data_IF_194249926797
#
_entry.id   IF_194249926797
#
_cell.length_a   1.000
_cell.length_b   1.000
_cell.length_c   1.000
_cell.angle_alpha   90.00
_cell.angle_beta   90.00
_cell.angle_gamma   90.00
#
_symmetry.space_group_name_H-M   'P 1'
#
loop_
_entity.id
_entity.type
_entity.pdbx_description
1 polymer ?
#
# COMPACT_ATOMS: atom_id res chain seq x y z
N UNK A 1 10.96 1.78 25.39
CA UNK A 1 9.86 1.95 24.02
C UNK A 1 11.47 0.94 23.53
N UNK A 2 11.17 -0.55 22.62
CA UNK A 2 12.31 -1.19 21.87
C UNK A 2 11.53 -1.18 20.27
N UNK A 3 11.82 -0.24 19.87
CA UNK A 3 11.25 -0.93 18.24
C UNK A 3 12.64 -2.59 17.80
N UNK A 4 11.42 -3.60 17.68
CA UNK A 4 12.12 -4.43 17.44
C UNK A 4 11.96 -4.78 15.67
N UNK A 5 13.51 -4.91 14.59
CA UNK A 5 13.69 -4.73 13.46
C UNK A 5 13.20 -6.13 13.08
N UNK A 6 12.20 -6.16 12.03
CA UNK A 6 11.54 -7.50 11.49
C UNK A 6 12.52 -8.47 10.43
N UNK A 7 13.69 -9.00 10.52
CA UNK A 7 14.07 -9.56 9.56
C UNK A 7 13.09 -10.82 9.04
N UNK A 8 12.75 -10.79 7.72
CA UNK A 8 11.96 -11.80 6.99
C UNK A 8 12.80 -12.84 6.59
N UNK A 9 12.90 -13.67 7.14
CA UNK A 9 13.01 -15.17 6.72
C UNK A 9 12.92 -15.91 5.86
N UNK A 10 13.54 -15.47 5.10
CA UNK A 10 13.01 -16.17 3.46
C UNK A 10 13.03 -17.63 3.83
N UNK A 11 12.08 -18.90 4.23
CA UNK A 11 12.15 -20.19 4.00
C UNK A 11 12.28 -20.57 2.44
N UNK A 12 13.28 -21.27 2.43
CA UNK A 12 13.13 -21.83 1.38
C UNK A 12 12.48 -22.66 0.80
N UNK A 13 11.78 -22.64 0.05
CA UNK A 13 10.85 -23.82 -1.00
C UNK A 13 11.38 -23.93 -2.06
N UNK A 14 11.83 -25.13 -2.34
CA UNK A 14 12.19 -25.86 -3.37
C UNK A 14 11.57 -25.67 -4.67
N UNK A 15 9.84 -25.29 -4.91
CA UNK A 15 9.52 -25.76 -5.49
C UNK A 15 9.34 -24.57 -6.78
N UNK A 16 10.19 -23.33 -6.69
CA UNK A 16 10.30 -22.08 -7.13
C UNK A 16 10.81 -22.35 -8.64
N UNK A 17 12.22 -23.25 -8.13
CA UNK A 17 13.05 -23.49 -9.18
C UNK A 17 13.23 -24.01 -10.31
N UNK A 18 12.00 -25.21 -11.15
CA UNK A 18 11.23 -25.19 -12.12
C UNK A 18 10.92 -24.93 -13.09
N UNK A 19 10.68 -24.13 -12.58
CA UNK A 19 10.27 -22.95 -13.85
C UNK A 19 10.96 -22.43 -14.96
N UNK A 20 12.30 -22.57 -14.34
CA UNK A 20 13.70 -21.95 -15.64
C UNK A 20 14.20 -22.80 -16.20
N UNK A 21 13.92 -23.74 -16.69
CA UNK A 21 14.80 -24.73 -17.71
C UNK A 21 15.25 -23.75 -18.86
N UNK A 22 16.32 -23.43 -18.85
CA UNK A 22 17.28 -22.99 -20.66
C UNK A 22 17.82 -21.77 -20.58
N UNK A 23 19.30 -21.91 -20.01
CA UNK A 23 20.18 -21.29 -19.94
C UNK A 23 21.27 -22.31 -19.37
N UNK A 24 21.89 -23.29 -19.76
CA UNK A 24 23.75 -23.32 -19.62
C UNK A 24 24.35 -22.15 -20.57
N UNK A 25 24.91 -21.87 -19.34
CA UNK A 25 26.43 -21.06 -18.98
C UNK A 25 26.36 -20.77 -17.79
N UNK A 26 27.51 -20.95 -17.21
CA UNK A 26 28.25 -20.90 -16.02
C UNK A 26 29.03 -19.92 -16.29
N UNK A 27 29.09 -18.97 -15.99
CA UNK A 27 29.81 -18.00 -16.28
C UNK A 27 30.00 -16.96 -15.24
N UNK A 28 31.09 -16.96 -14.89
CA UNK A 28 31.33 -15.83 -13.55
C UNK A 28 30.94 -14.47 -13.07
N UNK A 29 29.90 -14.53 -12.98
CA UNK A 29 29.37 -13.05 -12.50
C UNK A 29 29.12 -12.60 -11.18
N UNK A 30 29.99 -12.42 -10.48
CA UNK A 30 30.26 -11.64 -8.99
C UNK A 30 29.97 -10.35 -9.43
N UNK A 31 29.27 -9.73 -9.62
CA UNK A 31 28.78 -8.62 -10.10
C UNK A 31 27.60 -7.97 -9.68
N UNK A 32 27.49 -8.02 -8.59
CA UNK A 32 25.86 -7.86 -7.63
C UNK A 32 25.64 -6.36 -8.40
N UNK A 33 25.13 -5.64 -9.18
CA UNK A 33 24.41 -4.73 -9.94
C UNK A 33 23.49 -3.65 -8.67
N UNK A 34 23.97 -3.03 -8.20
CA UNK A 34 23.10 -1.85 -7.26
C UNK A 34 22.23 -1.37 -7.91
N UNK A 35 20.92 -2.05 -7.95
CA UNK A 35 20.28 -1.03 -8.73
C UNK A 35 19.61 -0.31 -7.64
N UNK A 36 20.07 1.13 -7.93
CA UNK A 36 19.49 2.48 -6.84
C UNK A 36 18.20 2.00 -7.43
N UNK A 37 16.99 1.84 -6.73
CA UNK A 37 15.72 1.97 -6.61
C UNK A 37 15.56 2.65 -6.52
N UNK A 38 15.54 4.20 -6.71
CA UNK A 38 14.86 5.35 -6.16
C UNK A 38 13.64 5.19 -5.38
N UNK A 39 13.48 5.57 -4.68
CA UNK A 39 12.81 5.40 -3.70
C UNK A 39 11.35 6.05 -3.84
N UNK A 40 10.38 5.58 -4.57
CA UNK A 40 9.32 6.56 -5.29
C UNK A 40 8.83 7.06 -3.69
N UNK A 41 8.45 8.63 -3.42
CA UNK A 41 8.11 9.12 -2.82
C UNK A 41 7.22 8.53 -1.54
N UNK A 42 7.04 8.26 -0.55
CA UNK A 42 6.14 7.36 0.20
C UNK A 42 5.29 7.98 0.12
N UNK A 43 4.14 7.48 -0.37
CA UNK A 43 2.75 7.70 -0.82
C UNK A 43 1.82 7.92 0.93
N UNK A 44 1.89 9.34 1.56
CA UNK A 44 1.34 9.55 2.40
C UNK A 44 -0.24 9.06 2.91
N UNK A 45 -0.87 8.36 3.78
CA UNK A 45 -2.01 8.01 4.09
C UNK A 45 -2.85 9.04 3.74
N UNK A 46 -2.47 10.45 4.36
CA UNK A 46 -3.82 11.39 4.36
C UNK A 46 -3.89 11.99 2.39
N UNK A 47 -2.68 11.50 1.88
CA UNK A 47 -2.85 12.03 0.82
C UNK A 47 -3.86 11.17 -0.73
N UNK A 48 -3.44 9.89 -0.10
CA UNK A 48 -4.42 8.74 -0.53
C UNK A 48 -6.08 9.01 -0.06
N UNK A 49 -6.08 9.48 1.27
CA UNK A 49 -7.37 9.67 1.75
C UNK A 49 -8.36 10.89 0.35
N UNK A 50 -7.17 12.14 0.54
CA UNK A 50 -7.46 13.24 -0.11
C UNK A 50 -8.10 12.78 -1.65
N UNK A 51 -7.07 11.83 -2.43
CA UNK A 51 -7.86 11.67 -3.84
C UNK A 51 -8.36 10.47 -3.78
N UNK A 52 -9.24 9.66 -3.18
CA UNK A 52 -9.86 9.03 -2.77
C UNK A 52 -11.30 9.92 -2.63
N UNK A 53 -11.57 10.07 -1.89
CA UNK A 53 -12.60 11.28 -1.16
C UNK A 53 -12.43 12.65 -3.12
N UNK A 54 -11.78 13.28 -3.08
CA UNK A 54 -11.89 14.16 -4.09
C UNK A 54 -12.69 12.87 -5.56
N UNK A 55 -12.29 11.76 -5.67
CA UNK A 55 -12.69 10.93 -6.67
C UNK A 55 -14.05 10.76 -6.69
N UNK A 56 -14.65 9.63 -5.24
CA UNK A 56 -15.87 9.58 -5.02
C UNK A 56 -16.54 11.00 -4.96
N UNK A 57 -16.69 12.25 -4.73
CA UNK A 57 -16.81 13.67 -4.81
C UNK A 57 -17.63 13.62 -6.08
N UNK A 58 -16.49 13.35 -7.03
CA UNK A 58 -16.60 14.12 -8.36
C UNK A 58 -17.33 13.24 -9.13
N UNK A 59 -17.47 11.96 -8.95
CA UNK A 59 -18.07 10.76 -9.08
C UNK A 59 -19.92 10.98 -8.67
N UNK A 60 -20.31 11.45 -7.62
CA UNK A 60 -21.86 11.87 -6.87
C UNK A 60 -21.62 10.77 -5.95
N UNK A 61 -20.55 10.28 -5.87
CA UNK A 61 -20.89 9.21 -4.62
C UNK A 61 -20.57 9.71 -3.00
N UNK A 62 -21.03 9.26 -1.90
CA UNK A 62 -21.14 10.23 -0.78
C UNK A 62 -19.48 9.45 0.02
N UNK A 63 -18.50 9.92 -0.28
CA UNK A 63 -17.22 9.74 -0.10
C UNK A 63 -17.10 9.11 1.52
N UNK A 64 -17.69 9.56 2.40
CA UNK A 64 -17.27 8.80 3.88
C UNK A 64 -17.91 7.72 3.63
N UNK A 65 -19.51 7.63 3.09
CA UNK A 65 -19.80 5.61 3.06
C UNK A 65 -19.08 5.16 2.58
N UNK A 66 -19.03 5.38 1.33
CA UNK A 66 -17.78 4.48 0.30
C UNK A 66 -16.76 4.21 1.10
N UNK A 67 -15.82 5.24 1.69
CA UNK A 67 -14.52 4.93 2.51
C UNK A 67 -14.87 4.10 4.06
N UNK A 68 -15.73 4.42 4.44
CA UNK A 68 -16.33 3.47 5.48
C UNK A 68 -16.86 1.96 5.19
N UNK A 69 -17.20 1.70 3.85
CA UNK A 69 -17.41 0.63 3.77
C UNK A 69 -16.61 -0.32 2.94
N UNK A 70 -15.89 0.52 2.47
CA UNK A 70 -14.29 -0.31 1.73
C UNK A 70 -13.31 -0.46 3.31
N UNK A 71 -13.19 -0.03 4.28
CA UNK A 71 -12.39 0.16 5.35
C UNK A 71 -13.08 -1.31 6.10
N UNK A 72 -14.12 -1.50 6.63
CA UNK A 72 -15.03 -2.39 7.38
C UNK A 72 -14.88 -3.85 6.56
N UNK A 73 -15.21 -4.14 5.43
CA UNK A 73 -15.41 -4.99 4.13
C UNK A 73 -13.97 -5.49 3.70
N UNK A 74 -13.26 -4.53 3.15
CA UNK A 74 -12.25 -4.83 2.47
C UNK A 74 -12.56 -4.59 0.77
N UNK A 75 -13.57 -4.58 0.23
CA UNK A 75 -14.18 -4.86 -0.84
C UNK A 75 -13.84 -3.28 -1.72
N UNK A 76 -12.79 -3.50 -2.62
CA UNK A 76 -12.31 -2.44 -3.09
C UNK A 76 -13.53 -1.77 -4.31
N UNK A 77 -14.58 -2.34 -4.26
CA UNK A 77 -15.89 -2.04 -5.15
C UNK A 77 -16.55 -0.73 -5.15
N UNK A 78 -16.20 -0.12 -3.50
CA UNK A 78 -16.83 0.74 -2.80
C UNK A 78 -16.04 1.87 -3.20
N UNK A 79 -14.87 1.85 -3.66
CA UNK A 79 -14.01 3.38 -4.56
C UNK A 79 -14.42 2.84 -5.52
N UNK A 80 -14.33 3.96 -6.46
CA UNK A 80 -14.27 4.50 -7.77
C UNK A 80 -12.79 4.24 -8.38
N UNK A 81 -12.77 3.77 -10.03
CA UNK A 81 -11.55 3.39 -10.45
C UNK A 81 -11.28 5.14 -10.58
N UNK A 82 -12.17 5.86 -10.80
CA UNK A 82 -11.46 7.33 -11.40
C UNK A 82 -10.38 8.04 -10.60
N UNK A 83 -9.89 8.67 -11.35
CA UNK A 83 -8.35 9.38 -10.62
C UNK A 83 -7.27 8.25 -10.45
N UNK A 84 -7.08 6.96 -10.49
CA UNK A 84 -6.22 5.72 -10.01
C UNK A 84 -6.92 5.38 -8.43
N UNK A 85 -8.53 6.17 -8.06
CA UNK A 85 -8.36 6.24 -6.40
C UNK A 85 -8.27 4.88 -6.13
N UNK A 86 -9.27 3.96 -6.56
CA UNK A 86 -9.22 2.42 -6.03
C UNK A 86 -7.71 1.71 -6.01
N UNK A 87 -7.10 1.76 -7.03
CA UNK A 87 -5.37 1.14 -6.93
C UNK A 87 -4.49 1.90 -6.16
N UNK A 88 -5.24 3.18 -5.74
CA UNK A 88 -3.95 3.87 -4.78
C UNK A 88 -4.98 3.41 -3.35
N UNK A 89 -5.85 3.65 -2.83
CA UNK A 89 -6.05 2.69 -1.63
C UNK A 89 -5.95 1.52 -1.27
N UNK A 90 -5.53 0.78 -2.18
CA UNK A 90 -5.57 -0.62 -2.48
C UNK A 90 -3.89 -0.87 -2.01
N UNK A 91 -3.30 0.12 -2.30
CA UNK A 91 -1.79 -0.06 -1.63
C UNK A 91 -1.59 0.16 -0.35
N UNK A 92 -2.72 0.57 0.65
CA UNK A 92 -3.04 0.97 1.75
C UNK A 92 -3.15 0.47 2.81
N UNK A 93 -2.69 0.02 3.35
CA UNK A 93 -3.11 -1.10 4.94
C UNK A 93 -4.52 -0.77 5.35
N UNK A 94 -5.26 -1.41 5.90
CA UNK A 94 -6.79 -0.49 6.30
C UNK A 94 -6.64 -0.15 7.97
N UNK A 95 -5.76 -0.59 8.41
CA UNK A 95 -5.42 -0.27 9.92
C UNK A 95 -4.61 1.09 10.04
N UNK A 96 -4.03 0.98 9.13
CA UNK A 96 -3.40 2.52 8.80
C UNK A 96 -4.38 3.62 8.28
N UNK A 97 -5.34 3.52 7.44
CA UNK A 97 -6.16 4.48 7.33
C UNK A 97 -7.02 4.64 8.34
N UNK A 98 -7.62 3.61 9.04
CA UNK A 98 -8.33 4.05 10.55
C UNK A 98 -7.04 4.96 11.49
N UNK A 99 -5.89 4.58 11.49
CA UNK A 99 -4.68 5.38 12.63
C UNK A 99 -4.50 6.63 11.66
N UNK A 100 -4.84 6.90 11.05
CA UNK A 100 -4.27 8.36 10.13
C UNK A 100 -5.75 9.12 10.33
N UNK A 101 -7.02 8.32 10.19
CA UNK A 101 -8.56 9.37 10.53
C UNK A 101 -8.14 9.83 12.08
N UNK A 102 -8.13 8.49 12.58
CA UNK A 102 -8.20 9.26 14.09
C UNK A 102 -6.78 9.93 14.85
N UNK A 103 -5.89 10.29 14.21
CA UNK A 103 -4.95 10.88 14.62
C UNK A 103 -5.04 12.39 13.91
N UNK A 104 -5.99 12.25 12.82
CA UNK A 104 -6.13 13.62 12.58
C UNK A 104 -7.44 14.08 13.51
N UNK A 105 -8.20 13.38 13.86
CA UNK A 105 -9.61 13.45 14.59
C UNK A 105 -8.73 13.82 15.65
N UNK A 106 -7.88 13.40 16.68
CA UNK A 106 -7.24 13.58 17.92
C UNK A 106 -7.27 15.23 17.90
N UNK A 107 -6.18 15.01 16.90
CA UNK A 107 -5.22 16.62 16.52
C UNK A 107 -6.64 17.69 16.12
N UNK A 108 -7.59 17.81 15.48
CA UNK A 108 -8.36 19.04 15.11
C UNK A 108 -9.39 19.02 16.20
N UNK A 109 -9.32 18.11 17.47
CA UNK A 109 -10.11 18.51 18.46
C UNK A 109 -9.34 18.91 19.98
N UNK A 110 -8.20 18.97 19.65
CA UNK A 110 -7.00 19.38 20.86
C UNK A 110 -7.40 18.52 21.76
N UNK A 111 -6.95 17.22 22.26
CA UNK A 111 -7.09 16.14 22.83
C UNK A 111 -5.45 15.91 23.17
N UNK A 112 -4.20 16.53 22.45
CA UNK A 112 -3.16 16.70 22.57
C UNK A 112 -2.87 17.98 21.82
#
# INVERSE_FOLDING_TARGET
MNFRTNYIKIKTSNAFYSRYKGVKNMQNINNTQYFRVEKEPELKVGDVLTIVYRALSEKGYNPVNQIVGYIMSGDPTYITSHNNARSLIMKVERDELVEEVLKAYIKNNHWE
#
